data_IF_366867537510
#
_entry.id   IF_366867537510
#
_cell.length_a   1.000
_cell.length_b   1.000
_cell.length_c   1.000
_cell.angle_alpha   90.00
_cell.angle_beta   90.00
_cell.angle_gamma   90.00
#
_symmetry.space_group_name_H-M   'P 1'
#
loop_
_entity.id
_entity.type
_entity.pdbx_description
1 polymer ?
#
# COMPACT_ATOMS: atom_id res chain seq x y z
N UNK A 1 9.33 41.83 -0.13
CA UNK A 1 10.29 41.98 1.16
C UNK A 1 8.82 40.98 2.29
N UNK A 2 9.56 40.25 3.54
CA UNK A 2 8.65 39.68 4.64
C UNK A 2 7.73 40.52 4.66
N UNK A 3 6.12 40.15 4.51
CA UNK A 3 4.89 41.21 4.95
C UNK A 3 5.24 40.60 6.14
N UNK A 4 4.49 41.14 7.29
CA UNK A 4 3.68 40.87 8.71
C UNK A 4 1.78 40.43 8.27
N UNK A 5 2.06 39.51 8.69
CA UNK A 5 0.04 39.30 8.59
C UNK A 5 -0.34 38.42 9.82
N UNK A 6 -1.84 38.50 9.84
CA UNK A 6 -2.03 38.19 11.20
C UNK A 6 -2.82 36.58 10.73
N UNK A 7 -2.97 35.81 11.33
CA UNK A 7 -3.89 34.90 11.16
C UNK A 7 -5.27 34.98 11.78
N UNK A 8 -6.64 34.18 11.53
CA UNK A 8 -7.76 33.95 12.26
C UNK A 8 -7.39 33.70 13.48
N UNK A 9 -6.35 32.40 13.93
CA UNK A 9 -6.48 32.47 15.25
C UNK A 9 -5.82 33.63 16.49
N UNK A 10 -5.29 34.22 15.60
CA UNK A 10 -4.09 35.53 15.66
C UNK A 10 -2.81 35.36 16.25
N UNK A 11 -2.16 34.45 15.25
CA UNK A 11 -0.89 34.36 15.01
C UNK A 11 -0.18 35.40 14.36
N UNK A 12 0.71 35.86 14.59
CA UNK A 12 1.63 36.89 13.90
C UNK A 12 2.63 35.94 13.54
N UNK A 13 2.90 36.49 11.54
CA UNK A 13 3.32 35.70 11.24
C UNK A 13 4.41 36.74 10.18
N UNK A 14 5.08 36.29 9.65
CA UNK A 14 6.25 37.32 8.14
C UNK A 14 5.83 36.20 6.92
N UNK A 15 5.48 36.05 6.11
CA UNK A 15 5.29 36.04 5.15
C UNK A 15 5.79 36.75 3.78
N UNK A 16 6.55 36.43 3.04
CA UNK A 16 7.60 36.24 1.40
C UNK A 16 6.58 36.08 0.30
N UNK A 17 6.49 36.84 -0.45
CA UNK A 17 5.90 36.27 -1.64
C UNK A 17 6.54 37.09 -2.65
N UNK A 18 6.43 36.55 -3.89
CA UNK A 18 7.14 37.36 -5.11
C UNK A 18 5.52 36.91 -6.36
N UNK A 19 6.02 37.88 -7.17
CA UNK A 19 4.67 38.27 -8.46
C UNK A 19 5.14 38.36 -9.46
N UNK A 20 5.27 37.55 -10.29
CA UNK A 20 5.15 37.43 -11.57
C UNK A 20 4.29 38.12 -12.57
N UNK A 21 4.81 39.13 -13.22
CA UNK A 21 3.57 40.05 -14.02
C UNK A 21 4.16 40.64 -15.45
N UNK A 22 3.64 40.74 -16.27
CA UNK A 22 3.90 41.20 -17.83
C UNK A 22 3.11 42.55 -17.74
N UNK A 23 3.73 43.74 -18.73
CA UNK A 23 3.01 44.79 -19.13
C UNK A 23 2.38 44.61 -20.35
N UNK A 24 1.31 44.40 -20.28
CA UNK A 24 0.16 44.34 -21.47
C UNK A 24 0.21 45.33 -22.32
N UNK A 25 0.17 46.39 -21.77
CA UNK A 25 -0.39 48.16 -22.41
C UNK A 25 0.81 49.31 -21.73
N UNK A 26 1.59 49.47 -22.46
CA UNK A 26 2.77 50.49 -21.88
C UNK A 26 2.42 51.75 -21.35
N UNK A 27 1.73 52.26 -22.33
CA UNK A 27 1.02 53.70 -21.85
C UNK A 27 -0.14 53.30 -20.60
N UNK A 28 -0.44 52.85 -20.61
CA UNK A 28 -1.32 52.39 -18.89
C UNK A 28 -0.13 52.29 -17.90
N UNK A 29 0.62 51.80 -18.63
CA UNK A 29 1.23 51.17 -17.04
C UNK A 29 2.23 52.61 -16.61
N UNK A 30 2.36 53.55 -17.76
CA UNK A 30 3.20 54.55 -17.85
C UNK A 30 3.00 56.16 -17.65
N UNK A 31 1.68 55.86 -17.68
CA UNK A 31 0.59 56.91 -17.15
C UNK A 31 -0.50 56.65 -16.32
N UNK A 32 -0.73 55.47 -16.24
CA UNK A 32 -1.95 55.07 -15.47
C UNK A 32 -1.58 55.11 -13.84
N UNK A 33 -0.45 55.11 -13.49
CA UNK A 33 -0.29 54.95 -12.12
C UNK A 33 1.27 55.90 -11.89
N UNK A 34 1.32 56.47 -10.61
CA UNK A 34 2.54 57.20 -10.52
C UNK A 34 4.00 56.18 -10.11
N UNK A 35 3.68 55.07 -9.77
CA UNK A 35 5.10 54.03 -9.28
C UNK A 35 4.06 52.97 -9.24
N UNK A 36 4.09 52.07 -10.96
CA UNK A 36 3.57 50.58 -10.51
C UNK A 36 4.25 49.70 -9.44
N UNK A 37 5.01 49.50 -9.68
CA UNK A 37 6.00 48.79 -8.68
C UNK A 37 5.41 48.80 -7.32
N UNK A 38 5.57 50.11 -6.89
CA UNK A 38 5.32 50.08 -5.51
C UNK A 38 3.76 50.00 -5.28
N UNK A 39 2.74 50.30 -6.34
CA UNK A 39 1.75 50.05 -6.35
C UNK A 39 1.47 48.38 -5.69
N UNK A 40 2.16 47.86 -6.56
CA UNK A 40 1.91 46.42 -6.79
C UNK A 40 2.08 45.92 -5.53
N UNK A 41 3.41 46.18 -5.15
CA UNK A 41 3.66 45.48 -3.62
C UNK A 41 2.50 45.97 -2.96
N UNK A 42 2.18 47.36 -2.51
CA UNK A 42 1.51 47.56 -1.42
C UNK A 42 0.00 46.42 -1.46
N UNK A 43 -0.57 46.70 -2.70
CA UNK A 43 -1.71 45.72 -3.20
C UNK A 43 -1.92 44.31 -3.06
N UNK A 44 -0.05 43.81 -3.37
CA UNK A 44 0.25 42.50 -2.85
C UNK A 44 0.55 42.21 -1.31
N UNK A 45 0.69 43.15 -0.78
CA UNK A 45 1.25 43.06 0.69
C UNK A 45 -0.38 42.95 1.21
N UNK A 46 -1.26 44.36 1.02
CA UNK A 46 -2.66 44.33 1.40
C UNK A 46 -3.84 42.46 1.33
N UNK A 47 -3.62 42.37 -0.15
CA UNK A 47 -4.15 41.36 -0.61
C UNK A 47 -4.11 39.82 0.57
N UNK A 48 -2.20 39.78 0.15
CA UNK A 48 -2.38 38.68 1.36
C UNK A 48 -2.31 39.04 3.02
N UNK A 49 -2.72 40.20 2.93
CA UNK A 49 -2.92 40.34 4.58
C UNK A 49 -4.32 40.14 4.58
N UNK A 50 -5.83 40.09 3.94
CA UNK A 50 -7.10 39.51 3.52
C UNK A 50 -6.95 38.46 3.62
N UNK A 51 -6.17 38.06 2.52
CA UNK A 51 -6.33 36.45 2.49
C UNK A 51 -5.75 35.66 3.75
N UNK A 52 -4.44 36.03 4.50
CA UNK A 52 -4.51 34.97 5.43
C UNK A 52 -5.28 35.43 6.91
N UNK A 53 -5.79 36.56 6.65
CA UNK A 53 -6.81 37.37 7.56
C UNK A 53 -7.84 36.27 8.31
N UNK A 54 -8.06 35.41 7.01
CA UNK A 54 -9.30 34.62 7.11
C UNK A 54 -9.25 33.31 7.33
N UNK A 55 -7.93 32.86 7.10
CA UNK A 55 -7.48 31.47 7.00
C UNK A 55 -6.75 31.43 8.69
N UNK A 56 -6.76 29.92 9.20
CA UNK A 56 -6.20 29.60 10.44
C UNK A 56 -4.71 29.31 9.95
N UNK A 57 -3.38 29.36 11.03
CA UNK A 57 -2.21 28.73 11.09
C UNK A 57 -1.88 27.54 9.79
N UNK A 58 -2.86 26.38 10.51
CA UNK A 58 -2.38 25.28 10.05
C UNK A 58 -2.65 25.28 8.51
N UNK A 59 -3.92 25.88 8.54
CA UNK A 59 -4.62 25.82 6.55
C UNK A 59 -3.59 26.74 5.78
N UNK A 60 -2.92 28.12 6.17
CA UNK A 60 -1.66 28.78 5.73
C UNK A 60 -0.51 28.06 5.43
N UNK A 61 -0.02 27.00 6.14
CA UNK A 61 1.14 26.34 6.16
C UNK A 61 0.24 25.30 4.76
N UNK A 62 -0.39 24.64 5.24
CA UNK A 62 -0.85 23.72 3.95
C UNK A 62 -1.75 23.82 2.93
N UNK A 63 -2.28 25.15 2.70
CA UNK A 63 -3.30 25.37 1.49
C UNK A 63 -2.21 26.43 0.72
N UNK A 64 -0.72 26.49 0.38
CA UNK A 64 -0.44 27.09 -0.66
C UNK A 64 -0.68 27.84 -1.67
N UNK A 65 -0.95 26.67 -2.09
CA UNK A 65 -1.26 26.63 -3.87
C UNK A 65 -2.90 27.75 -4.26
N UNK A 66 -3.69 27.45 -2.93
CA UNK A 66 -4.97 27.85 -2.79
C UNK A 66 -4.66 29.38 -2.95
N UNK A 67 -3.82 29.77 -1.52
CA UNK A 67 -3.58 31.37 -1.79
C UNK A 67 -2.61 31.88 -2.72
N UNK A 68 -1.70 31.07 -3.22
CA UNK A 68 -1.38 31.78 -4.91
C UNK A 68 -2.30 31.51 -5.71
N UNK A 69 -3.19 31.15 -5.75
CA UNK A 69 -4.56 31.33 -6.83
C UNK A 69 -5.37 32.10 -6.84
N UNK A 70 -5.86 32.18 -5.13
CA UNK A 70 -6.11 33.53 -4.96
C UNK A 70 -6.00 34.89 -4.65
N UNK A 71 -5.46 35.15 -4.70
CA UNK A 71 -3.80 36.34 -4.52
C UNK A 71 -3.68 36.33 -6.29
N UNK A 72 -3.22 35.91 -6.90
CA UNK A 72 -3.43 36.02 -8.47
C UNK A 72 -4.56 36.56 -9.12
N UNK A 73 -5.66 36.11 -8.98
CA UNK A 73 -7.09 36.18 -9.22
C UNK A 73 -7.49 37.93 -8.69
N UNK A 74 -6.89 38.13 -7.48
CA UNK A 74 -7.08 39.34 -7.10
C UNK A 74 -6.09 40.46 -7.45
N UNK A 75 -4.91 39.91 -7.34
CA UNK A 75 -3.89 40.79 -8.01
C UNK A 75 -4.17 41.47 -9.60
N UNK A 76 -4.61 40.77 -10.44
CA UNK A 76 -4.81 40.68 -11.61
C UNK A 76 -6.06 41.19 -12.10
N UNK A 77 -6.92 41.16 -11.23
CA UNK A 77 -8.32 41.94 -11.61
C UNK A 77 -8.33 43.77 -11.60
N UNK A 78 -7.14 43.52 -10.37
CA UNK A 78 -7.02 44.67 -9.57
C UNK A 78 -5.72 45.88 -10.62
N UNK A 79 -4.90 45.15 -11.27
CA UNK A 79 -3.61 45.50 -12.03
C UNK A 79 -4.18 45.75 -13.38
N UNK A 80 -4.79 45.50 -13.83
CA UNK A 80 -5.15 45.41 -15.51
C UNK A 80 -6.04 46.67 -16.17
N UNK A 81 -6.28 47.87 -15.30
CA UNK A 81 -6.54 49.50 -15.57
C UNK A 81 -5.21 49.70 -15.36
N UNK A 82 -4.17 49.18 -14.81
CA UNK A 82 -2.53 49.97 -15.23
C UNK A 82 -1.88 49.16 -16.00
N UNK A 83 -2.72 48.39 -16.76
CA UNK A 83 -2.01 47.44 -18.33
C UNK A 83 -1.06 46.57 -18.11
N UNK A 84 -1.38 46.18 -16.10
CA UNK A 84 -0.30 44.83 -16.38
C UNK A 84 -1.06 43.58 -15.89
N UNK A 85 -0.69 42.17 -16.23
CA UNK A 85 -1.29 41.15 -16.39
C UNK A 85 -0.50 40.64 -15.10
N UNK A 86 -0.81 39.83 -14.02
CA UNK A 86 -0.86 39.05 -12.85
C UNK A 86 -0.29 37.86 -13.61
N UNK A 87 0.71 36.92 -14.06
CA UNK A 87 0.87 35.73 -14.55
C UNK A 87 0.61 34.46 -13.49
N UNK A 88 1.81 34.99 -12.47
CA UNK A 88 1.83 33.72 -11.47
C UNK A 88 2.17 35.00 -10.12
N UNK A 89 1.59 34.22 -9.12
CA UNK A 89 2.14 34.77 -7.65
C UNK A 89 2.55 33.22 -6.57
N UNK A 90 3.72 33.48 -6.00
CA UNK A 90 3.96 32.48 -4.98
C UNK A 90 4.68 32.85 -3.75
N UNK A 91 3.75 31.90 -2.88
CA UNK A 91 4.65 32.48 -1.42
C UNK A 91 6.32 31.49 -1.36
N UNK A 92 7.19 32.65 -1.17
CA UNK A 92 8.11 32.11 -1.17
C UNK A 92 8.68 31.40 0.28
N UNK A 93 8.41 31.76 1.42
CA UNK A 93 8.46 31.76 2.84
C UNK A 93 7.36 32.27 3.85
N UNK A 94 6.94 30.97 4.66
CA UNK A 94 5.85 31.71 5.72
C UNK A 94 7.00 31.01 6.74
N UNK A 95 7.01 32.30 7.53
CA UNK A 95 7.71 32.06 8.88
C UNK A 95 6.89 32.20 10.40
N UNK A 96 6.43 31.61 10.56
CA UNK A 96 5.45 31.71 11.92
C UNK A 96 6.65 32.29 13.35
N UNK A 97 6.26 32.06 14.38
CA UNK A 97 7.12 32.50 15.53
C UNK A 97 7.96 31.51 16.06
N UNK A 98 8.64 31.71 16.43
CA UNK A 98 9.69 30.97 17.19
C UNK A 98 9.20 29.54 18.21
N UNK A 99 8.32 30.35 19.30
CA UNK A 99 8.15 29.64 20.13
C UNK A 99 6.49 28.55 19.63
N UNK A 100 5.41 29.26 18.56
CA UNK A 100 4.94 28.00 17.63
C UNK A 100 5.28 27.30 17.04
N UNK A 101 6.70 27.45 16.06
CA UNK A 101 7.15 26.78 15.74
C UNK A 101 7.82 25.22 16.12
N UNK A 102 8.12 26.00 17.29
CA UNK A 102 8.94 24.62 18.31
C UNK A 102 7.65 23.91 19.31
N UNK A 103 6.46 24.46 19.36
CA UNK A 103 5.51 23.35 19.74
C UNK A 103 5.07 22.69 18.81
N UNK A 104 4.70 23.15 17.70
CA UNK A 104 4.17 22.22 16.50
C UNK A 104 6.05 20.96 16.03
N UNK A 105 7.06 21.49 16.06
CA UNK A 105 7.91 20.47 16.07
C UNK A 105 7.54 19.54 17.16
N UNK A 106 7.30 19.83 18.32
CA UNK A 106 7.45 18.37 19.50
C UNK A 106 5.85 17.87 19.23
N UNK A 107 4.87 18.48 18.90
CA UNK A 107 3.74 17.86 18.36
C UNK A 107 3.73 16.83 17.32
N UNK A 108 4.47 17.59 16.19
CA UNK A 108 4.43 16.62 14.63
C UNK A 108 5.63 15.54 15.55
N UNK A 109 6.74 15.60 15.90
CA UNK A 109 7.49 14.45 16.43
C UNK A 109 6.82 13.22 17.21
N UNK A 110 5.98 13.76 18.39
CA UNK A 110 5.16 12.73 19.32
C UNK A 110 3.93 12.25 18.23
N UNK A 111 3.23 12.84 17.14
CA UNK A 111 2.52 12.63 16.40
C UNK A 111 3.12 11.49 15.59
N UNK A 112 4.05 11.80 14.89
CA UNK A 112 5.17 10.30 14.61
C UNK A 112 5.39 9.37 15.06
N UNK A 113 6.33 9.45 15.90
CA UNK A 113 6.31 8.28 16.95
C UNK A 113 5.16 7.65 17.41
N UNK A 114 4.42 8.29 17.67
CA UNK A 114 3.23 7.37 17.66
C UNK A 114 2.48 6.37 16.57
N UNK A 115 2.40 7.26 15.15
CA UNK A 115 2.13 6.32 14.54
C UNK A 115 3.14 5.31 13.95
N UNK A 116 4.45 5.27 14.43
CA UNK A 116 5.13 4.64 14.36
C UNK A 116 5.44 3.28 15.43
N UNK A 117 4.88 3.46 16.25
CA UNK A 117 3.97 2.59 17.20
C UNK A 117 2.99 1.52 17.33
N UNK A 118 1.93 2.19 16.61
CA UNK A 118 0.78 1.62 15.49
C UNK A 118 1.04 0.79 14.82
N UNK A 119 1.75 1.40 13.89
CA UNK A 119 2.44 0.79 12.32
C UNK A 119 3.07 -0.62 12.63
N UNK A 120 4.20 -0.35 13.97
CA UNK A 120 5.09 -1.51 14.37
C UNK A 120 4.08 -2.85 15.13
N UNK A 121 3.16 -2.34 16.01
CA UNK A 121 2.29 -2.98 16.42
C UNK A 121 1.49 -4.12 15.31
N UNK A 122 0.54 -3.59 14.36
CA UNK A 122 -0.30 -3.85 13.67
C UNK A 122 1.05 -4.74 12.82
N UNK A 123 2.38 -4.50 11.96
CA UNK A 123 2.65 -5.21 11.31
C UNK A 123 3.41 -6.58 12.26
N UNK A 124 3.66 -6.56 13.42
CA UNK A 124 3.82 -7.85 14.76
C UNK A 124 2.36 -8.62 14.75
N UNK A 125 1.18 -8.08 15.06
CA UNK A 125 -0.01 -8.53 15.00
C UNK A 125 -0.29 -9.70 13.27
N UNK A 126 0.15 -8.72 12.64
CA UNK A 126 -0.17 -9.36 11.04
C UNK A 126 0.59 -10.71 10.71
N UNK A 127 2.04 -10.26 10.88
CA UNK A 127 3.23 -11.02 11.05
C UNK A 127 2.64 -12.57 12.01
N UNK A 128 2.53 -12.15 13.15
CA UNK A 128 1.54 -13.21 14.15
C UNK A 128 0.62 -13.79 13.53
N UNK A 129 -0.55 -13.50 13.18
CA UNK A 129 -1.31 -14.20 12.42
C UNK A 129 -1.13 -15.06 11.36
N UNK A 130 -0.27 -14.39 9.95
CA UNK A 130 0.29 -15.04 9.08
C UNK A 130 1.18 -16.55 9.46
N UNK A 131 2.39 -15.95 10.51
CA UNK A 131 2.77 -17.44 10.93
C UNK A 131 1.74 -18.30 11.59
N UNK A 132 0.99 -18.17 12.45
CA UNK A 132 0.21 -19.02 12.84
C UNK A 132 -1.17 -19.51 11.59
N UNK A 133 -1.45 -18.90 10.74
CA UNK A 133 -2.00 -19.65 9.81
C UNK A 133 -1.16 -20.32 8.86
N UNK A 134 0.14 -19.86 8.27
CA UNK A 134 0.85 -20.78 7.97
C UNK A 134 1.10 -22.44 8.04
N UNK A 135 1.15 -22.50 9.87
CA UNK A 135 1.56 -23.57 10.28
C UNK A 135 0.20 -24.35 10.69
N UNK A 136 -0.72 -23.54 10.90
CA UNK A 136 -1.86 -24.35 10.69
C UNK A 136 -2.44 -25.07 9.16
N UNK A 137 -2.24 -24.28 8.21
CA UNK A 137 -2.24 -24.93 6.50
C UNK A 137 -1.20 -26.03 6.70
N UNK A 138 0.06 -25.78 7.27
CA UNK A 138 1.15 -27.03 7.02
C UNK A 138 0.80 -28.04 8.08
N UNK A 139 0.28 -28.13 8.89
CA UNK A 139 -0.35 -29.26 9.90
C UNK A 139 -1.61 -29.93 8.87
N UNK A 140 -2.41 -29.32 8.65
CA UNK A 140 -3.43 -29.45 7.93
C UNK A 140 -2.91 -30.60 6.91
N UNK A 141 -1.91 -30.06 6.17
CA UNK A 141 -1.19 -30.62 5.02
C UNK A 141 -0.46 -31.89 5.04
N UNK A 142 0.32 -31.99 6.12
CA UNK A 142 0.82 -33.10 6.96
C UNK A 142 0.22 -34.49 7.46
N UNK A 143 -1.40 -33.89 7.68
CA UNK A 143 -2.52 -34.76 8.32
C UNK A 143 -2.93 -35.48 6.97
N UNK A 144 -3.15 -34.81 5.99
CA UNK A 144 -3.69 -35.14 4.77
C UNK A 144 -2.81 -36.32 4.00
N UNK A 145 -1.46 -35.75 4.01
CA UNK A 145 -0.32 -36.33 3.33
C UNK A 145 -0.04 -38.08 4.25
N UNK A 146 -0.22 -38.03 5.66
CA UNK A 146 -0.33 -39.27 6.28
C UNK A 146 -1.48 -39.78 6.27
N UNK A 147 -2.83 -39.62 6.33
CA UNK A 147 -4.12 -40.28 6.22
C UNK A 147 -3.67 -41.00 4.44
N UNK A 148 -3.31 -40.45 3.60
CA UNK A 148 -2.89 -40.99 1.96
C UNK A 148 -2.16 -41.64 2.26
N UNK A 149 -0.88 -41.72 2.90
CA UNK A 149 0.22 -42.80 2.73
C UNK A 149 -0.41 -43.89 3.55
N UNK A 150 -1.15 -43.60 4.23
CA UNK A 150 -1.81 -45.10 5.58
C UNK A 150 -3.08 -45.41 4.37
N UNK A 151 -3.40 -44.68 3.56
CA UNK A 151 -4.69 -45.63 2.68
C UNK A 151 -4.24 -45.91 1.93
N UNK A 152 -2.44 -46.00 1.05
CA UNK A 152 -2.15 -46.37 0.16
C UNK A 152 -1.24 -47.84 0.35
N UNK A 153 -0.93 -47.36 1.90
CA UNK A 153 -0.35 -49.03 2.38
C UNK A 153 -1.38 -49.73 2.96
N UNK A 154 -2.16 -49.59 3.06
CA UNK A 154 -3.67 -49.79 3.64
C UNK A 154 -3.80 -51.35 2.24
N UNK A 155 -3.85 -50.31 1.24
CA UNK A 155 -4.73 -50.67 0.01
C UNK A 155 -3.57 -52.12 -0.96
N UNK A 156 -2.21 -51.15 -0.92
CA UNK A 156 -1.01 -52.57 -1.56
C UNK A 156 -0.78 -53.14 -0.03
N UNK A 157 -1.19 -53.35 1.03
CA UNK A 157 -1.22 -54.98 1.57
C UNK A 157 -2.23 -55.60 1.59
N UNK A 158 -3.57 -54.92 0.92
CA UNK A 158 -4.54 -55.50 0.69
C UNK A 158 -4.27 -56.54 -0.45
N UNK A 159 -3.80 -55.84 -1.60
CA UNK A 159 -3.52 -56.33 -3.09
C UNK A 159 -2.65 -57.54 -2.83
N UNK A 160 -1.01 -57.06 -1.69
CA UNK A 160 -0.33 -58.33 -1.94
C UNK A 160 -1.12 -59.60 -0.91
N UNK A 161 -1.39 -59.36 -0.42
CA UNK A 161 -2.11 -60.52 0.41
C UNK A 161 -3.40 -61.03 -0.63
N UNK A 162 -4.20 -60.57 -1.50
CA UNK A 162 -5.26 -60.92 -2.51
C UNK A 162 -4.39 -61.92 -3.56
N UNK A 163 -2.83 -61.32 -4.29
CA UNK A 163 -2.09 -61.99 -4.86
C UNK A 163 -1.24 -63.19 -4.27
N UNK A 164 -0.99 -62.98 -3.38
CA UNK A 164 -0.59 -64.12 -2.01
C UNK A 164 -1.28 -65.34 -1.96
N UNK A 165 -2.49 -65.30 -1.97
CA UNK A 165 -3.47 -66.16 -1.74
C UNK A 165 -3.62 -66.74 -3.13
N UNK A 166 -4.50 -65.88 -4.17
CA UNK A 166 -4.06 -66.37 -5.82
C UNK A 166 -3.24 -67.28 -6.00
N UNK A 167 -1.96 -66.66 -5.75
CA UNK A 167 -0.57 -67.25 -6.16
C UNK A 167 -0.55 -69.10 -5.20
N UNK A 168 -0.81 -69.20 -4.21
CA UNK A 168 -1.44 -69.79 -3.47
C UNK A 168 -2.48 -70.94 -3.45
N UNK A 169 -3.32 -70.57 -4.12
CA UNK A 169 -4.59 -71.48 -4.94
C UNK A 169 -4.31 -71.94 -5.86
N UNK A 170 -3.31 -71.19 -7.25
CA UNK A 170 -3.05 -71.83 -8.11
C UNK A 170 -1.61 -72.80 -8.14
N UNK A 171 -1.00 -72.90 -7.00
CA UNK A 171 -0.33 -73.83 -7.07
C UNK A 171 -0.68 -74.87 -6.37
N UNK A 172 -1.30 -74.68 -5.23
CA UNK A 172 -2.10 -76.06 -4.46
C UNK A 172 -3.04 -77.12 -6.09
N UNK A 173 -3.73 -75.53 -7.18
CA UNK A 173 -4.08 -76.50 -7.65
C UNK A 173 -3.35 -77.46 -8.88
N UNK A 174 -2.21 -77.12 -9.61
CA UNK A 174 -1.32 -77.19 -10.53
C UNK A 174 -0.74 -78.49 -9.73
N UNK A 175 -0.53 -78.40 -8.61
CA UNK A 175 0.27 -79.79 -7.61
C UNK A 175 -1.29 -80.99 -7.61
N UNK A 176 -2.11 -80.59 -7.14
CA UNK A 176 -3.48 -81.59 -7.17
C UNK A 176 -3.44 -81.83 -8.75
N UNK A 177 -3.95 -81.59 -9.94
CA UNK A 177 -3.56 -81.82 -11.12
C UNK A 177 -2.55 -82.14 -11.67
N UNK A 178 -1.45 -82.57 -11.11
CA UNK A 178 -0.07 -83.19 -11.76
C UNK A 178 -0.28 -84.76 -10.44
N UNK A 179 -0.44 -84.56 -9.63
CA UNK A 179 -1.18 -85.92 -8.84
C UNK A 179 -1.80 -86.47 -9.05
N UNK A 180 -3.09 -85.91 -10.09
CA UNK A 180 -4.09 -86.51 -10.47
C UNK A 180 -3.92 -87.18 -11.92
N UNK A 181 -2.87 -86.72 -12.57
CA UNK A 181 -2.48 -87.33 -13.85
C UNK A 181 -1.37 -87.85 -13.41
N UNK A 182 -0.83 -88.33 -12.24
CA UNK A 182 0.30 -89.41 -11.91
C UNK A 182 -0.47 -90.20 -11.85
N UNK A 183 -1.53 -90.16 -10.92
CA UNK A 183 -2.54 -91.16 -10.69
C UNK A 183 -3.43 -91.70 -11.56
N UNK A 184 -3.42 -91.06 -12.94
CA UNK A 184 -3.96 -91.52 -14.01
C UNK A 184 -3.21 -92.42 -15.05
N UNK A 185 -1.75 -92.08 -14.83
CA UNK A 185 -0.84 -92.50 -16.10
C UNK A 185 -0.53 -93.94 -15.28
N UNK A 186 -0.19 -94.03 -13.42
CA UNK A 186 -0.24 -95.17 -13.16
C UNK A 186 -1.12 -96.49 -12.94
N UNK A 187 -2.49 -95.75 -13.40
CA UNK A 187 -3.76 -96.74 -13.82
C UNK A 187 -4.05 -96.78 -15.42
N UNK A 188 -3.48 -96.22 -15.79
CA UNK A 188 -3.42 -96.73 -17.41
C UNK A 188 -2.39 -97.53 -17.53
N UNK A 189 -1.16 -97.54 -17.35
CA UNK A 189 -0.18 -98.83 -16.77
C UNK A 189 -0.04 -99.60 -16.08
N UNK A 190 -1.11 -99.93 -15.26
CA UNK A 190 -1.46 -100.76 -14.71
C UNK A 190 -2.70 -101.76 -15.30
N UNK A 191 -3.00 -101.41 -15.79
CA UNK A 191 -4.61 -102.19 -16.73
C UNK A 191 -3.55 -102.47 -18.27
N UNK A 192 -2.50 -102.49 -18.66
CA UNK A 192 -1.63 -103.20 -19.53
C UNK A 192 -1.10 -104.03 -18.86
N UNK A 193 -0.86 -104.65 -17.73
CA UNK A 193 0.06 -106.01 -17.08
C UNK A 193 -1.10 -106.75 -16.68
N UNK A 194 -2.45 -106.63 -16.82
CA UNK A 194 -3.36 -107.38 -16.83
C UNK A 194 -4.42 -108.34 -17.92
N UNK A 195 -3.46 -108.41 -18.50
CA UNK A 195 -3.64 -109.10 -20.14
C UNK A 195 -2.81 -109.74 -20.70
#
# INVERSE_FOLDING_TARGET
PPQPVITKDNVTMRIDSVVFFVITEPKLYAYGVENPISAIENLTATTLRNIIGSMDLDTTLTSRETINTEMRSQLDVATDPWGIKVNRVELKNILPPDAIREAMEKQMKAEREKRELITLAQGKKESAVLNAQGNKEAAILNAEAEKQTAILRAEAEKERKIQEAEGQAKAIRAVKEAEAEGIRLIREAGADEAV
#
